data_IF_523158513720
#
_entry.id   IF_523158513720
#
_cell.length_a   1.000
_cell.length_b   1.000
_cell.length_c   1.000
_cell.angle_alpha   90.00
_cell.angle_beta   90.00
_cell.angle_gamma   90.00
#
_symmetry.space_group_name_H-M   'P 1'
#
loop_
_entity.id
_entity.type
_entity.pdbx_description
1 polymer ?
#
# COMPACT_ATOMS: atom_id res chain seq x y z
N UNK A 1 50.67 47.74 -34.23
CA UNK A 1 50.11 47.36 -35.21
C UNK A 1 49.38 45.96 -35.03
N UNK A 2 50.40 45.17 -34.23
CA UNK A 2 49.86 43.57 -33.94
C UNK A 2 48.82 43.29 -33.02
N UNK A 3 48.97 44.51 -31.85
CA UNK A 3 48.15 43.96 -30.30
C UNK A 3 46.84 44.84 -30.77
N UNK A 4 46.40 45.52 -31.67
CA UNK A 4 44.98 45.84 -32.10
C UNK A 4 44.14 44.70 -32.58
N UNK A 5 45.36 44.12 -33.92
CA UNK A 5 44.84 42.86 -34.24
C UNK A 5 43.92 41.65 -33.74
N UNK A 6 45.26 41.35 -32.65
CA UNK A 6 45.10 40.14 -31.65
C UNK A 6 43.85 40.89 -30.38
N UNK A 7 43.24 41.80 -30.06
CA UNK A 7 42.22 42.19 -29.25
C UNK A 7 40.83 42.38 -30.03
N UNK A 8 41.02 42.67 -30.99
CA UNK A 8 39.58 42.67 -32.18
C UNK A 8 39.26 40.74 -32.66
N UNK A 9 40.18 40.00 -32.87
CA UNK A 9 40.16 38.61 -32.96
C UNK A 9 39.67 37.84 -30.97
N UNK A 10 40.22 38.55 -30.26
CA UNK A 10 39.75 37.76 -29.02
C UNK A 10 38.18 38.19 -28.89
N UNK A 11 37.69 39.67 -29.41
CA UNK A 11 36.53 39.75 -28.90
C UNK A 11 35.35 39.52 -30.27
N UNK A 12 36.06 38.96 -31.11
CA UNK A 12 34.92 38.06 -32.77
C UNK A 12 34.51 36.65 -31.92
N UNK A 13 35.76 36.12 -31.30
CA UNK A 13 35.98 34.53 -30.46
C UNK A 13 34.72 34.71 -29.59
N UNK A 14 34.97 35.61 -28.37
CA UNK A 14 34.28 35.72 -27.29
C UNK A 14 32.61 36.12 -27.72
N UNK A 15 32.37 36.70 -28.93
CA UNK A 15 31.36 36.99 -29.65
C UNK A 15 30.59 35.64 -30.28
N UNK A 16 31.32 35.21 -30.86
CA UNK A 16 31.24 33.76 -31.34
C UNK A 16 30.54 32.70 -30.47
N UNK A 17 31.35 32.51 -29.48
CA UNK A 17 31.06 31.43 -28.39
C UNK A 17 29.63 32.03 -27.33
N UNK A 18 29.25 33.35 -27.05
CA UNK A 18 28.22 33.82 -26.38
C UNK A 18 27.11 33.50 -27.14
N UNK A 19 27.26 33.52 -29.01
CA UNK A 19 26.12 33.57 -29.87
C UNK A 19 25.85 31.95 -30.04
N UNK A 20 26.72 31.15 -29.88
CA UNK A 20 26.57 29.23 -29.99
C UNK A 20 25.89 29.12 -28.39
N UNK A 21 26.31 29.55 -27.39
CA UNK A 21 25.42 29.24 -26.54
C UNK A 21 24.16 29.65 -26.44
N UNK A 22 23.74 31.12 -26.68
CA UNK A 22 22.71 31.71 -26.66
C UNK A 22 21.67 30.74 -27.75
N UNK A 23 22.58 30.29 -29.02
CA UNK A 23 21.29 29.60 -29.83
C UNK A 23 20.95 27.99 -29.09
N UNK A 24 22.19 27.50 -28.69
CA UNK A 24 22.14 26.02 -27.54
C UNK A 24 21.44 26.21 -26.73
N UNK A 25 20.91 27.23 -25.82
CA UNK A 25 19.69 27.69 -25.14
C UNK A 25 18.56 27.33 -25.68
N UNK A 26 18.51 28.16 -26.44
CA UNK A 26 17.10 28.09 -27.42
C UNK A 26 16.76 26.95 -28.00
N UNK A 27 18.07 26.41 -28.72
CA UNK A 27 17.53 25.05 -29.22
C UNK A 27 17.50 23.66 -28.22
N UNK A 28 17.41 23.87 -26.51
CA UNK A 28 17.18 23.12 -25.33
C UNK A 28 15.96 23.57 -25.44
N UNK A 29 15.39 25.04 -25.46
CA UNK A 29 14.18 25.29 -24.74
C UNK A 29 13.27 25.02 -25.90
N UNK A 30 13.49 25.38 -27.20
CA UNK A 30 12.58 24.27 -28.14
C UNK A 30 12.23 22.80 -27.88
N UNK A 31 13.47 22.38 -27.50
CA UNK A 31 13.48 20.39 -27.74
C UNK A 31 12.70 20.63 -26.60
N UNK A 32 12.43 21.27 -25.60
CA UNK A 32 11.81 21.10 -23.95
C UNK A 32 10.45 21.23 -24.58
N UNK A 33 10.05 22.67 -25.11
CA UNK A 33 8.82 22.78 -25.41
C UNK A 33 8.16 21.15 -26.26
N UNK A 34 8.85 20.91 -27.25
CA UNK A 34 8.27 19.87 -28.28
C UNK A 34 8.11 18.91 -27.41
N UNK A 35 8.94 18.51 -26.26
CA UNK A 35 8.90 17.54 -25.15
C UNK A 35 7.72 17.79 -24.36
N UNK A 36 7.11 18.99 -23.78
CA UNK A 36 6.06 19.26 -23.24
C UNK A 36 4.53 18.84 -23.78
N UNK A 37 4.81 19.09 -25.34
CA UNK A 37 3.54 19.46 -26.24
C UNK A 37 3.26 18.08 -26.35
N UNK A 38 4.17 17.06 -26.57
CA UNK A 38 3.97 15.39 -27.03
C UNK A 38 3.97 14.52 -25.66
N UNK A 39 3.70 15.62 -24.20
CA UNK A 39 3.60 14.73 -23.12
C UNK A 39 2.29 13.74 -23.13
N UNK A 40 1.17 14.16 -23.53
CA UNK A 40 0.02 13.48 -23.82
C UNK A 40 0.08 12.00 -24.57
N UNK A 41 0.75 12.54 -25.71
CA UNK A 41 1.56 11.16 -26.35
C UNK A 41 2.25 10.11 -26.06
N UNK A 42 3.59 11.17 -25.13
CA UNK A 42 4.08 9.79 -24.33
C UNK A 42 3.55 9.19 -23.01
N UNK A 43 2.61 9.84 -22.36
CA UNK A 43 1.88 9.25 -21.54
C UNK A 43 0.97 8.22 -22.22
N UNK A 44 0.54 8.30 -23.14
CA UNK A 44 -0.44 7.53 -23.81
C UNK A 44 0.26 6.08 -23.80
N UNK A 45 1.58 6.49 -24.25
CA UNK A 45 2.40 5.29 -24.85
C UNK A 45 2.89 4.69 -23.41
N UNK A 46 3.01 5.17 -22.27
CA UNK A 46 3.75 4.70 -21.39
C UNK A 46 2.72 4.01 -20.49
N UNK A 47 0.85 4.60 -20.32
CA UNK A 47 -0.39 3.61 -19.99
C UNK A 47 -0.43 2.29 -20.54
N UNK A 48 -0.41 2.70 -22.12
CA UNK A 48 -0.46 1.34 -22.46
C UNK A 48 0.83 0.23 -22.32
N UNK A 49 1.50 0.73 -22.38
CA UNK A 49 2.88 0.10 -21.34
C UNK A 49 2.54 -0.80 -20.39
N UNK A 50 1.88 -0.14 -19.21
CA UNK A 50 2.02 -0.44 -18.23
C UNK A 50 0.80 -1.14 -17.64
N UNK A 51 -0.25 -0.50 -18.66
CA UNK A 51 -1.95 -2.03 -18.81
C UNK A 51 -0.79 -3.24 -19.14
N UNK A 52 -0.43 -3.26 -19.99
CA UNK A 52 0.32 -4.86 -21.19
C UNK A 52 1.09 -5.54 -19.70
N UNK A 53 2.05 -4.52 -19.07
CA UNK A 53 2.55 -4.86 -17.58
C UNK A 53 1.39 -5.23 -16.61
N UNK A 54 0.68 -5.03 -16.21
CA UNK A 54 -0.76 -5.27 -15.45
C UNK A 54 -0.46 -6.30 -14.44
N UNK A 55 -1.03 -7.57 -15.51
CA UNK A 55 -0.95 -8.91 -15.25
C UNK A 55 0.37 -9.66 -14.51
N UNK A 56 1.76 -8.95 -15.08
CA UNK A 56 2.76 -9.89 -15.06
C UNK A 56 3.27 -8.86 -13.54
N UNK A 57 2.58 -7.82 -13.22
CA UNK A 57 3.07 -6.75 -11.91
C UNK A 57 1.98 -7.48 -10.59
N UNK A 58 0.54 -8.18 -11.04
CA UNK A 58 -0.08 -8.39 -10.25
C UNK A 58 -0.06 -9.86 -10.24
N UNK A 59 1.05 -10.34 -11.20
CA UNK A 59 1.37 -12.38 -11.08
C UNK A 59 2.73 -11.67 -9.68
N UNK A 60 3.63 -11.07 -10.00
CA UNK A 60 4.98 -10.90 -9.25
C UNK A 60 4.11 -10.43 -7.81
N UNK A 61 3.51 -9.42 -7.31
CA UNK A 61 3.03 -9.43 -6.23
C UNK A 61 1.95 -10.45 -5.57
N UNK A 62 1.49 -11.49 -5.90
CA UNK A 62 1.09 -12.36 -5.50
C UNK A 62 2.37 -13.63 -5.07
N UNK A 63 3.46 -13.55 -6.24
CA UNK A 63 4.41 -14.59 -5.81
C UNK A 63 5.29 -14.14 -4.60
N UNK A 64 5.07 -12.47 -4.25
CA UNK A 64 5.94 -12.21 -3.41
C UNK A 64 5.29 -12.34 -2.06
N UNK A 65 3.86 -11.87 -2.08
CA UNK A 65 2.71 -12.26 -0.75
C UNK A 65 2.82 -13.61 -0.44
N UNK A 66 2.99 -14.91 -1.58
CA UNK A 66 2.91 -16.13 -1.26
C UNK A 66 3.94 -16.40 -0.90
N UNK A 67 5.48 -15.69 -0.64
CA UNK A 67 6.34 -16.52 -1.22
C UNK A 67 6.73 -17.15 1.00
N UNK A 68 6.69 -16.57 1.67
CA UNK A 68 6.48 -17.33 2.93
C UNK A 68 5.70 -18.37 3.10
N UNK A 69 4.51 -18.37 2.34
CA UNK A 69 4.23 -19.97 2.15
C UNK A 69 4.79 -20.77 1.25
N UNK A 70 5.25 -20.52 0.35
CA UNK A 70 5.98 -21.40 -0.84
C UNK A 70 7.18 -22.03 0.20
N UNK A 71 7.60 -20.48 0.61
CA UNK A 71 9.06 -21.45 1.53
C UNK A 71 8.97 -22.36 2.86
N UNK A 72 7.71 -22.54 3.15
CA UNK A 72 7.93 -23.13 4.28
C UNK A 72 7.14 -24.73 3.54
N UNK A 73 6.50 -24.49 2.43
CA UNK A 73 6.17 -25.94 1.60
C UNK A 73 7.52 -26.46 0.86
N UNK A 74 8.52 -25.96 0.78
CA UNK A 74 9.47 -26.15 0.44
C UNK A 74 10.55 -26.66 1.34
N UNK A 75 10.83 -26.48 2.31
CA UNK A 75 11.53 -26.80 3.46
C UNK A 75 10.64 -28.13 4.00
N UNK A 76 9.23 -28.38 4.20
CA UNK A 76 8.51 -28.82 4.52
C UNK A 76 8.41 -30.40 3.32
N UNK A 77 8.45 -30.35 2.14
CA UNK A 77 8.79 -31.31 1.28
C UNK A 77 10.32 -31.76 0.97
N UNK A 78 11.14 -30.93 1.08
CA UNK A 78 12.39 -31.23 0.57
C UNK A 78 12.93 -32.01 1.86
N UNK A 79 12.44 -32.00 3.41
CA UNK A 79 12.79 -32.85 4.37
C UNK A 79 12.51 -34.21 4.34
N UNK A 80 10.90 -34.23 3.99
CA UNK A 80 10.34 -35.35 3.77
C UNK A 80 10.36 -36.34 2.61
N UNK A 81 11.14 -35.78 0.85
CA UNK A 81 11.49 -36.62 0.18
C UNK A 81 13.19 -37.04 0.38
N UNK A 82 13.88 -35.76 1.16
CA UNK A 82 15.31 -36.30 1.39
C UNK A 82 15.55 -37.46 1.90
N UNK A 83 14.80 -37.82 2.89
CA UNK A 83 15.32 -38.84 3.84
C UNK A 83 14.22 -39.99 3.37
N UNK A 84 13.71 -40.07 2.58
CA UNK A 84 12.73 -41.51 1.87
C UNK A 84 13.11 -41.98 0.56
N UNK A 85 12.93 -40.52 -0.43
CA UNK A 85 12.56 -41.28 -1.91
C UNK A 85 13.35 -40.52 -2.82
N UNK A 86 13.83 -39.87 -2.87
CA UNK A 86 14.84 -39.31 -4.04
C UNK A 86 16.11 -39.24 -4.04
N UNK A 87 17.55 -39.97 -4.29
CA UNK A 87 18.97 -39.56 -4.20
C UNK A 87 19.79 -38.68 -5.01
N UNK A 88 18.76 -38.02 -6.24
CA UNK A 88 19.22 -37.36 -7.07
C UNK A 88 18.70 -35.80 -6.65
N UNK A 89 20.62 -35.07 -6.24
CA UNK A 89 19.85 -33.31 -5.47
C UNK A 89 18.66 -32.94 -6.33
N UNK A 90 18.76 -32.73 -7.84
CA UNK A 90 17.92 -32.02 -8.83
C UNK A 90 16.75 -32.56 -9.15
N UNK A 91 16.32 -33.91 -9.27
CA UNK A 91 14.89 -34.14 -8.99
C UNK A 91 14.44 -33.80 -7.76
N UNK A 92 14.62 -34.27 -6.88
CA UNK A 92 14.44 -33.71 -5.52
C UNK A 92 14.23 -32.15 -5.43
N UNK A 93 14.87 -31.17 -5.98
CA UNK A 93 14.69 -29.69 -5.98
C UNK A 93 13.49 -29.44 -6.73
N UNK A 94 13.49 -30.06 -8.14
CA UNK A 94 12.24 -30.02 -8.99
C UNK A 94 11.06 -30.56 -8.36
N UNK A 95 11.66 -31.85 -7.98
CA UNK A 95 10.12 -32.25 -7.43
C UNK A 95 9.47 -31.32 -6.04
N UNK A 96 10.11 -31.23 -5.21
CA UNK A 96 10.04 -30.33 -4.18
C UNK A 96 9.27 -29.37 -4.45
N UNK A 97 10.21 -28.25 -5.20
CA UNK A 97 9.42 -26.62 -5.68
C UNK A 97 8.05 -27.02 -6.08
N UNK A 98 8.06 -27.90 -7.41
CA UNK A 98 6.97 -28.57 -8.29
C UNK A 98 5.61 -28.72 -7.27
N UNK A 99 5.49 -29.40 -6.29
CA UNK A 99 4.43 -29.81 -5.23
C UNK A 99 4.10 -28.08 -4.39
N UNK A 100 5.32 -27.80 -4.03
CA UNK A 100 5.06 -26.52 -2.74
C UNK A 100 4.51 -25.36 -3.83
N UNK A 101 4.61 -25.02 -5.03
CA UNK A 101 3.92 -24.41 -5.93
C UNK A 101 2.42 -24.50 -6.02
N UNK A 102 2.83 -25.65 -6.56
CA UNK A 102 1.26 -26.52 -6.53
C UNK A 102 0.31 -25.97 -5.15
N UNK A 103 0.71 -26.44 -3.92
CA UNK A 103 0.12 -26.36 -3.10
C UNK A 103 0.14 -24.96 -2.44
N UNK A 104 0.75 -23.81 -2.53
CA UNK A 104 0.90 -22.70 -2.29
C UNK A 104 -0.24 -21.69 -3.26
N UNK A 105 -0.44 -22.40 -4.45
CA UNK A 105 -1.94 -21.74 -4.92
C UNK A 105 -2.83 -22.32 -4.45
N UNK A 106 -2.80 -23.47 -4.19
CA UNK A 106 -4.33 -23.79 -4.02
C UNK A 106 -4.71 -22.96 -2.52
N UNK A 107 -3.98 -22.87 -1.64
CA UNK A 107 -3.70 -22.31 -0.42
C UNK A 107 -4.14 -21.05 -0.67
N UNK A 108 -3.84 -19.97 -1.72
CA UNK A 108 -3.91 -18.73 -1.87
C UNK A 108 -5.41 -18.70 -2.72
N UNK A 109 -5.51 -19.59 -3.28
CA UNK A 109 -7.23 -19.93 -4.17
C UNK A 109 -8.13 -20.03 -2.84
N UNK A 110 -7.95 -21.01 -2.70
CA UNK A 110 -8.63 -21.38 -0.63
C UNK A 110 -8.58 -19.80 0.39
N UNK A 111 -7.86 -19.54 0.27
CA UNK A 111 -7.87 -18.13 1.12
C UNK A 111 -9.03 -16.99 0.19
N UNK A 112 -8.67 -16.88 -0.86
CA UNK A 112 -9.85 -15.80 -1.40
C UNK A 112 -10.95 -16.39 -1.37
N UNK A 113 -11.09 -17.55 -2.05
CA UNK A 113 -12.53 -17.83 -2.18
C UNK A 113 -13.29 -17.93 -0.58
N UNK A 114 -12.92 -18.29 0.38
CA UNK A 114 -13.01 -18.28 1.65
C UNK A 114 -13.54 -16.85 2.20
N UNK A 115 -13.02 -15.89 1.96
CA UNK A 115 -13.17 -14.51 2.04
C UNK A 115 -14.12 -14.09 1.66
N UNK A 116 -13.69 -14.45 -0.18
CA UNK A 116 -15.30 -14.11 -0.51
C UNK A 116 -16.39 -14.12 -0.29
N UNK A 117 -16.66 -15.80 -0.09
CA UNK A 117 -17.65 -16.67 0.22
C UNK A 117 -18.24 -16.25 1.92
N UNK A 118 -17.02 -16.09 2.55
CA UNK A 118 -17.84 -15.70 4.21
C UNK A 118 -18.07 -14.34 4.08
N UNK A 119 -17.10 -13.43 3.97
CA UNK A 119 -17.16 -11.95 3.82
C UNK A 119 -18.26 -11.34 3.12
N UNK A 120 -18.15 -11.62 1.81
CA UNK A 120 -19.08 -10.85 0.74
C UNK A 120 -20.91 -10.76 0.82
N UNK A 121 -21.17 -11.70 1.40
CA UNK A 121 -22.75 -12.28 1.92
C UNK A 121 -23.40 -11.52 3.07
N UNK A 122 -22.48 -11.47 4.10
CA UNK A 122 -22.05 -11.06 5.06
C UNK A 122 -21.88 -9.07 5.39
N UNK A 123 -21.40 -8.51 4.07
CA UNK A 123 -21.15 -7.33 3.77
C UNK A 123 -22.42 -7.28 3.00
N UNK A 124 -22.54 -7.23 2.02
CA UNK A 124 -24.20 -7.37 1.61
C UNK A 124 -25.30 -7.12 2.69
N UNK A 125 -25.71 -8.08 3.19
CA UNK A 125 -26.32 -8.18 3.93
C UNK A 125 -26.27 -7.26 5.37
N UNK A 126 -25.64 -6.06 6.16
CA UNK A 126 -25.01 -4.85 6.55
C UNK A 126 -25.22 -3.83 5.53
N UNK A 127 -25.17 -3.95 4.29
CA UNK A 127 -25.62 -2.93 3.79
C UNK A 127 -26.49 -2.70 3.03
N UNK A 128 -27.34 -3.61 2.87
CA UNK A 128 -28.63 -4.14 2.77
C UNK A 128 -29.63 -3.42 3.86
N UNK A 129 -29.14 -3.98 4.74
CA UNK A 129 -30.05 -3.25 6.42
C UNK A 129 -29.42 -2.24 6.65
N UNK A 130 -28.76 -1.77 6.70
CA UNK A 130 -28.43 -0.34 6.65
C UNK A 130 -29.08 0.85 6.21
N UNK A 131 -29.10 0.58 4.38
CA UNK A 131 -30.10 0.94 3.48
C UNK A 131 -31.92 0.84 3.92
N UNK A 132 -32.37 -0.01 4.28
CA UNK A 132 -33.28 -0.49 4.50
C UNK A 132 -33.97 -0.20 5.90
N UNK A 133 -33.34 0.21 6.56
CA UNK A 133 -33.30 1.07 8.12
C UNK A 133 -32.99 2.36 8.17
N UNK A 134 -32.55 2.82 6.86
CA UNK A 134 -32.50 4.65 7.02
C UNK A 134 -33.86 5.43 7.57
N UNK A 135 -34.92 5.39 7.11
CA UNK A 135 -35.83 6.04 7.99
C UNK A 135 -35.98 5.99 9.53
N UNK A 136 -35.94 4.26 9.83
CA UNK A 136 -36.02 4.42 11.27
C UNK A 136 -34.69 5.76 11.81
N UNK A 137 -33.55 5.19 11.13
CA UNK A 137 -32.34 5.88 11.91
C UNK A 137 -32.20 7.14 11.71
N UNK A 138 -33.11 7.98 10.96
CA UNK A 138 -33.55 9.22 10.74
C UNK A 138 -34.07 9.46 11.72
N UNK A 139 -35.00 9.27 12.08
CA UNK A 139 -36.10 9.50 13.28
C UNK A 139 -35.92 9.26 14.59
N UNK A 140 -34.46 7.64 15.01
CA UNK A 140 -34.25 8.36 15.97
C UNK A 140 -33.18 9.38 16.17
N UNK A 141 -32.52 9.73 15.11
CA UNK A 141 -31.76 10.99 15.33
C UNK A 141 -32.68 12.29 15.57
N UNK A 142 -33.33 12.28 14.87
CA UNK A 142 -34.73 13.46 15.22
C UNK A 142 -35.06 13.68 16.76
N UNK A 143 -35.51 12.37 17.21
CA UNK A 143 -35.70 11.77 18.47
C UNK A 143 -34.58 12.27 19.43
N UNK A 144 -32.96 11.98 19.30
CA UNK A 144 -32.20 12.39 19.68
C UNK A 144 -31.84 13.66 20.06
N UNK A 145 -32.07 14.58 19.18
CA UNK A 145 -31.66 15.85 19.11
C UNK A 145 -32.72 16.80 19.72
N UNK A 146 -34.11 16.52 19.51
CA UNK A 146 -35.12 17.02 20.61
C UNK A 146 -34.83 16.38 22.09
N UNK A 147 -34.24 15.21 22.59
CA UNK A 147 -33.97 15.27 24.04
C UNK A 147 -33.09 15.77 24.25
N UNK A 148 -32.13 15.94 23.46
CA UNK A 148 -31.05 16.90 23.87
C UNK A 148 -31.00 18.28 24.05
N UNK A 149 -32.07 19.04 23.38
CA UNK A 149 -32.94 20.25 23.50
C UNK A 149 -33.76 20.47 24.67
N UNK A 150 -34.20 19.54 24.94
CA UNK A 150 -35.01 19.79 26.27
C UNK A 150 -34.18 19.20 27.32
N UNK A 151 -33.22 18.88 27.92
CA UNK A 151 -32.10 18.44 28.93
C UNK A 151 -31.09 19.73 28.54
N UNK A 152 -31.04 20.34 27.36
CA UNK A 152 -30.11 21.48 27.71
C UNK A 152 -31.08 23.06 27.23
N UNK A 153 -32.33 23.36 27.74
CA UNK A 153 -32.60 24.57 27.14
C UNK A 153 -31.72 25.84 27.48
N UNK A 154 -30.77 25.90 27.75
CA UNK A 154 -30.32 26.75 27.74
C UNK A 154 -28.59 27.23 26.89
N UNK A 155 -28.94 26.01 25.94
CA UNK A 155 -28.24 26.23 24.21
C UNK A 155 -28.55 26.78 23.34
N UNK A 156 -30.62 27.23 23.77
CA UNK A 156 -30.53 28.22 22.33
C UNK A 156 -29.99 28.08 20.81
N UNK A 157 -30.18 26.37 20.99
CA UNK A 157 -29.34 25.51 19.13
C UNK A 157 -31.02 25.95 18.38
N UNK A 158 -30.73 26.63 17.01
CA UNK A 158 -32.36 26.53 16.69
C UNK A 158 -32.56 25.65 15.65
N UNK A 159 -33.49 24.76 16.10
CA UNK A 159 -33.67 23.60 15.59
C UNK A 159 -34.25 23.48 14.26
N UNK A 160 -34.62 24.79 13.48
CA UNK A 160 -34.57 24.88 12.03
C UNK A 160 -33.42 24.06 11.38
N UNK A 161 -32.20 25.32 11.80
CA UNK A 161 -31.33 24.81 11.08
C UNK A 161 -30.51 23.34 11.31
N UNK A 162 -30.57 22.53 12.67
CA UNK A 162 -30.01 21.21 12.61
C UNK A 162 -30.91 20.57 11.87
N UNK A 163 -32.53 20.53 12.12
CA UNK A 163 -33.41 19.87 10.91
C UNK A 163 -32.82 20.16 9.64
N UNK A 164 -32.22 20.88 9.16
CA UNK A 164 -32.16 21.24 7.56
C UNK A 164 -30.52 20.43 7.24
N UNK A 165 -29.65 20.65 8.30
CA UNK A 165 -28.50 19.99 7.56
C UNK A 165 -28.74 18.53 8.29
N UNK A 166 -29.17 17.81 8.95
CA UNK A 166 -29.65 16.76 9.16
C UNK A 166 -30.12 16.15 7.97
N UNK A 167 -31.44 17.14 7.39
CA UNK A 167 -32.28 16.38 6.24
C UNK A 167 -31.26 16.61 4.90
N UNK A 168 -30.53 17.56 5.42
CA UNK A 168 -29.69 17.74 4.31
C UNK A 168 -28.59 16.24 4.31
N UNK A 169 -28.08 16.10 5.41
CA UNK A 169 -26.87 15.12 5.53
C UNK A 169 -28.02 13.56 5.06
N UNK A 170 -29.01 13.45 5.28
CA UNK A 170 -29.78 11.70 4.86
C UNK A 170 -29.98 11.80 3.68
N UNK A 171 -30.76 12.82 2.95
CA UNK A 171 -30.77 12.77 1.77
C UNK A 171 -29.81 12.14 0.59
N UNK A 172 -28.69 12.69 1.20
CA UNK A 172 -27.02 12.74 0.17
C UNK A 172 -26.75 11.49 0.86
N UNK A 173 -26.93 10.95 2.09
CA UNK A 173 -26.00 9.93 1.90
C UNK A 173 -27.10 8.84 1.63
N UNK A 174 -28.65 8.87 1.25
CA UNK A 174 -29.54 8.31 1.25
C UNK A 174 -29.29 8.26 -0.38
N UNK A 175 -28.94 9.11 -0.96
CA UNK A 175 -28.95 8.83 -2.80
C UNK A 175 -27.60 8.54 -2.65
N UNK A 176 -26.41 8.34 -1.57
CA UNK A 176 -25.22 8.08 -2.39
C UNK A 176 -25.32 6.54 -1.72
N UNK A 177 -26.11 6.27 -0.91
CA UNK A 177 -26.53 4.43 -0.57
C UNK A 177 -27.43 3.76 -1.87
N UNK A 178 -28.39 4.76 -2.51
CA UNK A 178 -29.29 4.06 -3.51
C UNK A 178 -28.68 3.98 -4.81
N UNK A 179 -27.71 4.85 -5.18
CA UNK A 179 -26.95 5.43 -6.91
C UNK A 179 -25.61 4.52 -6.79
N UNK A 180 -25.05 4.91 -5.88
CA UNK A 180 -23.80 4.48 -6.01
C UNK A 180 -23.32 3.27 -5.09
N UNK A 181 -23.32 2.86 -4.13
CA UNK A 181 -23.10 2.11 -3.26
C UNK A 181 -23.89 0.65 -3.52
N UNK A 182 -25.49 0.69 -3.71
CA UNK A 182 -26.28 -0.55 -3.55
C UNK A 182 -26.11 -1.27 -4.87
N UNK A 183 -26.55 -0.60 -6.54
CA UNK A 183 -26.02 -0.54 -7.24
C UNK A 183 -24.86 -1.89 -8.00
N UNK A 184 -23.44 -1.09 -7.09
CA UNK A 184 -22.47 -2.02 -7.24
C UNK A 184 -21.90 -3.18 -6.41
N UNK A 185 -22.95 -3.17 -5.12
CA UNK A 185 -22.93 -4.25 -4.37
C UNK A 185 -23.77 -5.01 -5.23
N UNK A 186 -25.42 -4.77 -5.28
CA UNK A 186 -25.84 -6.03 -6.23
C UNK A 186 -24.91 -6.13 -7.24
N UNK A 187 -23.94 -5.82 -8.11
CA UNK A 187 -23.38 -6.30 -9.26
C UNK A 187 -22.62 -7.36 -8.74
N UNK A 188 -21.85 -6.99 -7.72
CA UNK A 188 -20.82 -8.08 -7.00
C UNK A 188 -21.45 -9.45 -6.50
N UNK A 189 -22.36 -8.80 -5.93
CA UNK A 189 -23.13 -10.23 -5.64
C UNK A 189 -23.93 -11.33 -6.85
N UNK A 190 -24.19 -10.72 -7.37
CA UNK A 190 -24.88 -11.30 -8.67
C UNK A 190 -23.92 -11.76 -9.99
N UNK A 191 -22.87 -11.32 -9.93
CA UNK A 191 -21.58 -11.63 -10.51
C UNK A 191 -21.12 -12.67 -9.58
N UNK A 192 -21.04 -12.76 -8.38
CA UNK A 192 -20.13 -13.71 -7.59
C UNK A 192 -21.73 -15.39 -7.49
N UNK A 193 -22.66 -14.62 -7.68
CA UNK A 193 -23.72 -16.04 -7.75
C UNK A 193 -23.93 -16.38 -8.83
N UNK A 194 -24.13 -15.88 -9.63
CA UNK A 194 -24.02 -16.31 -11.60
C UNK A 194 -23.05 -16.41 -11.87
N UNK A 195 -21.68 -16.38 -11.52
CA UNK A 195 -20.17 -16.98 -12.11
C UNK A 195 -19.86 -15.93 -13.07
N UNK A 196 -20.40 -14.42 -13.36
CA UNK A 196 -20.24 -13.74 -14.66
C UNK A 196 -19.43 -12.38 -13.69
N UNK A 197 -17.94 -12.41 -14.02
CA UNK A 197 -17.74 -11.19 -12.86
C UNK A 197 -17.88 -10.47 -14.21
N UNK A 198 -18.72 -9.02 -14.43
CA UNK A 198 -18.65 -8.07 -15.41
C UNK A 198 -17.17 -7.25 -15.48
N UNK A 199 -16.25 -7.69 -15.04
CA UNK A 199 -15.27 -7.32 -15.45
C UNK A 199 -14.02 -8.02 -15.94
N UNK A 200 -14.42 -8.36 -17.40
CA UNK A 200 -13.53 -9.43 -18.48
C UNK A 200 -11.70 -9.05 -18.04
N UNK A 201 -11.79 -7.85 -18.00
CA UNK A 201 -10.18 -7.22 -18.35
C UNK A 201 -9.47 -7.34 -16.83
N UNK A 202 -11.02 -7.76 -15.16
CA UNK A 202 -10.23 -7.94 -14.18
C UNK A 202 -9.85 -9.12 -13.99
N UNK A 203 -11.26 -10.46 -14.61
CA UNK A 203 -10.74 -11.55 -14.68
C UNK A 203 -9.37 -12.18 -15.27
N UNK A 204 -9.28 -11.50 -16.49
CA UNK A 204 -8.20 -11.62 -17.39
C UNK A 204 -7.07 -11.49 -16.64
N UNK A 205 -6.72 -9.90 -16.10
CA UNK A 205 -5.76 -9.72 -15.67
C UNK A 205 -5.65 -10.68 -14.18
N UNK A 206 -6.44 -10.92 -13.38
CA UNK A 206 -6.19 -11.93 -12.36
C UNK A 206 -5.49 -13.03 -12.76
N UNK A 207 -6.45 -13.87 -13.87
CA UNK A 207 -5.89 -15.10 -14.02
C UNK A 207 -4.86 -15.16 -14.68
N UNK A 208 -4.28 -14.25 -15.31
CA UNK A 208 -3.11 -14.46 -16.01
C UNK A 208 -1.89 -13.94 -14.94
N UNK A 209 -2.55 -12.97 -13.85
CA UNK A 209 -1.54 -13.02 -12.89
C UNK A 209 -1.64 -13.93 -11.62
N UNK A 210 -2.26 -14.87 -11.80
CA UNK A 210 -1.74 -16.43 -11.37
C UNK A 210 -0.75 -17.02 -12.04
N UNK A 211 -0.99 -17.34 -13.26
CA UNK A 211 -0.79 -17.91 -14.43
C UNK A 211 1.14 -17.80 -14.78
N UNK A 212 1.50 -16.08 -14.10
CA UNK A 212 2.43 -15.48 -13.69
C UNK A 212 3.43 -15.51 -12.65
N UNK A 213 1.99 -15.55 -11.23
CA UNK A 213 2.88 -15.59 -10.05
C UNK A 213 3.11 -17.41 -9.79
N UNK A 214 2.45 -18.06 -10.32
CA UNK A 214 2.71 -20.02 -10.77
C UNK A 214 4.50 -19.61 -11.26
N UNK A 215 4.42 -19.19 -12.31
CA UNK A 215 6.06 -19.40 -13.13
C UNK A 215 7.29 -18.29 -12.53
N UNK A 216 6.48 -17.02 -11.60
CA UNK A 216 7.88 -16.55 -10.34
C UNK A 216 7.73 -17.48 -9.41
N UNK A 217 7.48 -18.01 -9.09
CA UNK A 217 7.72 -18.59 -7.97
C UNK A 217 7.80 -19.53 -8.03
N UNK A 218 7.78 -20.67 -9.50
CA UNK A 218 8.50 -21.86 -10.01
C UNK A 218 9.85 -21.70 -10.10
N UNK A 219 10.03 -20.38 -10.57
CA UNK A 219 11.52 -20.26 -11.39
C UNK A 219 12.09 -18.95 -10.61
N UNK A 220 12.22 -18.51 -9.18
CA UNK A 220 12.71 -17.53 -9.01
C UNK A 220 14.20 -17.48 -8.40
N UNK A 221 14.68 -18.73 -8.29
CA UNK A 221 15.94 -18.74 -8.16
C UNK A 221 16.96 -18.61 -9.62
N UNK A 222 16.24 -18.92 -10.61
CA UNK A 222 16.92 -19.32 -12.16
C UNK A 222 16.56 -17.62 -12.56
N UNK A 223 15.62 -16.94 -12.17
CA UNK A 223 15.16 -15.43 -12.26
C UNK A 223 16.08 -14.93 -12.02
N UNK A 224 16.27 -14.44 -10.39
CA UNK A 224 17.37 -13.70 -9.42
C UNK A 224 18.76 -14.03 -9.95
N UNK A 225 19.26 -15.06 -10.73
CA UNK A 225 20.13 -16.12 -10.96
C UNK A 225 20.70 -14.88 -12.60
N UNK A 226 19.97 -15.08 -13.51
CA UNK A 226 19.68 -14.25 -14.43
C UNK A 226 19.92 -12.55 -14.46
N UNK A 227 19.01 -11.82 -13.02
CA UNK A 227 19.48 -10.47 -12.26
C UNK A 227 20.74 -10.56 -12.35
N UNK A 228 21.44 -11.26 -11.32
CA UNK A 228 22.67 -11.08 -10.97
C UNK A 228 23.83 -11.19 -12.18
N UNK A 229 23.37 -11.86 -12.89
CA UNK A 229 24.50 -12.22 -14.02
C UNK A 229 24.40 -10.82 -15.22
N UNK A 230 23.21 -10.28 -15.08
CA UNK A 230 23.09 -9.24 -16.03
C UNK A 230 23.60 -8.21 -15.16
N UNK A 231 23.72 -7.56 -13.86
CA UNK A 231 24.20 -7.04 -12.94
C UNK A 231 25.78 -6.96 -12.96
N UNK A 232 26.84 -8.23 -13.02
CA UNK A 232 28.56 -8.83 -13.15
C UNK A 232 28.61 -8.26 -14.55
N UNK A 233 27.80 -8.15 -15.13
CA UNK A 233 27.95 -7.97 -16.92
C UNK A 233 28.56 -6.88 -16.65
N UNK A 234 27.70 -5.87 -16.13
CA UNK A 234 27.33 -4.60 -16.65
C UNK A 234 28.41 -3.89 -15.89
N UNK A 235 28.79 -4.18 -14.83
CA UNK A 235 29.09 -3.21 -13.34
C UNK A 235 30.45 -4.03 -13.09
N UNK A 236 31.14 -2.97 -12.57
CA UNK A 236 32.68 -3.63 -11.75
C UNK A 236 32.11 -4.74 -10.87
N UNK A 237 33.05 -5.55 -9.95
CA UNK A 237 32.92 -6.90 -9.28
C UNK A 237 32.34 -5.95 -7.83
N UNK A 238 33.32 -4.74 -7.36
CA UNK A 238 32.95 -4.21 -6.03
C UNK A 238 31.64 -3.89 -5.97
N UNK A 239 31.58 -2.84 -7.48
CA UNK A 239 30.14 -2.26 -7.54
C UNK A 239 28.99 -3.19 -7.55
N UNK A 240 28.86 -4.43 -8.49
CA UNK A 240 28.00 -5.55 -8.83
C UNK A 240 27.64 -6.00 -7.26
N UNK A 241 28.89 -6.35 -6.40
CA UNK A 241 28.51 -7.02 -4.96
C UNK A 241 27.70 -5.85 -3.88
N UNK A 242 27.93 -4.76 -4.32
CA UNK A 242 27.01 -3.54 -3.53
C UNK A 242 25.79 -3.14 -3.80
N UNK A 243 25.17 -3.44 -5.01
CA UNK A 243 24.16 -3.42 -5.81
C UNK A 243 23.29 -5.13 -5.41
N UNK A 244 24.30 -5.74 -5.45
CA UNK A 244 23.06 -7.33 -4.97
C UNK A 244 22.96 -7.10 -3.61
N UNK A 245 23.80 -6.38 -2.69
CA UNK A 245 23.69 -6.31 -1.15
C UNK A 245 22.56 -5.60 -0.62
N UNK A 246 22.61 -4.07 -1.95
CA UNK A 246 21.92 -3.25 -1.66
C UNK A 246 19.83 -3.67 -2.06
N UNK A 247 20.05 -4.60 -2.74
CA UNK A 247 19.16 -5.21 -3.81
C UNK A 247 18.82 -6.38 -2.61
N UNK A 248 19.65 -6.98 -1.64
CA UNK A 248 18.74 -8.15 -0.89
C UNK A 248 18.08 -7.84 0.09
N UNK A 249 18.91 -6.48 0.83
CA UNK A 249 18.72 -5.92 2.08
C UNK A 249 17.26 -4.96 1.20
N UNK A 250 16.71 -4.82 0.41
CA UNK A 250 15.35 -3.72 0.01
C UNK A 250 14.27 -5.05 0.42
N UNK A 251 14.71 -6.31 -0.51
CA UNK A 251 13.95 -7.58 -0.41
C UNK A 251 13.62 -7.76 0.97
N UNK A 252 14.17 -7.74 1.73
CA UNK A 252 13.99 -7.90 3.63
C UNK A 252 13.26 -7.02 3.80
N UNK A 253 13.81 -5.49 3.48
CA UNK A 253 12.60 -4.44 4.29
C UNK A 253 11.49 -4.83 3.58
N UNK A 254 11.01 -4.71 2.29
CA UNK A 254 9.79 -5.01 1.93
C UNK A 254 8.71 -6.25 2.30
N UNK A 255 9.76 -7.13 2.00
CA UNK A 255 8.69 -8.83 2.72
C UNK A 255 8.44 -8.46 4.41
N UNK A 256 9.60 -7.93 5.10
CA UNK A 256 9.03 -7.80 6.40
C UNK A 256 7.57 -6.86 6.41
N UNK A 257 8.37 -5.80 5.92
CA UNK A 257 7.10 -4.49 6.28
C UNK A 257 5.65 -4.62 5.51
N UNK A 258 5.59 -5.55 3.85
CA UNK A 258 4.25 -5.39 3.43
C UNK A 258 3.48 -6.82 4.38
N UNK A 259 4.40 -8.41 4.58
CA UNK A 259 3.48 -9.23 5.09
C UNK A 259 3.78 -9.27 6.68
N UNK A 260 4.74 -8.51 7.29
CA UNK A 260 4.08 -7.98 8.49
C UNK A 260 2.19 -7.27 8.75
N UNK A 261 1.73 -6.15 7.75
CA UNK A 261 1.31 -5.36 7.88
C UNK A 261 -0.10 -5.68 7.81
N UNK A 262 -0.01 -6.41 6.57
CA UNK A 262 -1.15 -7.68 5.83
C UNK A 262 -1.36 -8.64 7.20
N UNK A 263 -0.22 -8.98 8.01
CA UNK A 263 -0.56 -10.15 9.05
C UNK A 263 -1.14 -9.59 10.41
N UNK A 264 -0.52 -8.65 10.18
CA UNK A 264 -1.41 -7.26 11.77
C UNK A 264 -2.62 -6.83 11.47
N UNK A 265 -2.70 -6.52 9.65
CA UNK A 265 -4.30 -5.91 9.42
C UNK A 265 -5.55 -7.28 9.76
N UNK A 266 -5.16 -8.35 9.72
CA UNK A 266 -5.83 -9.35 9.46
C UNK A 266 -5.99 -9.62 11.02
N UNK A 267 -5.09 -10.04 12.18
CA UNK A 267 -5.48 -9.99 13.09
C UNK A 267 -6.67 -8.94 13.71
N UNK A 268 -6.43 -7.61 13.47
CA UNK A 268 -6.71 -6.80 14.00
C UNK A 268 -8.11 -6.59 13.47
N UNK A 269 -8.25 -7.11 12.27
CA UNK A 269 -9.83 -7.57 11.98
C UNK A 269 -10.61 -8.20 12.24
N UNK A 270 -10.20 -9.50 12.86
CA UNK A 270 -10.40 -10.67 13.60
C UNK A 270 -10.87 -10.37 14.99
N UNK A 271 -9.79 -9.92 15.50
CA UNK A 271 -10.41 -8.92 17.03
C UNK A 271 -11.41 -7.82 17.03
N UNK A 272 -11.46 -7.29 16.00
CA UNK A 272 -12.32 -6.33 16.01
C UNK A 272 -13.62 -7.03 15.54
N UNK A 273 -13.93 -8.19 14.69
CA UNK A 273 -14.87 -8.90 14.68
C UNK A 273 -15.36 -9.58 15.91
N UNK A 274 -14.69 -10.48 16.54
CA UNK A 274 -15.05 -11.08 18.01
C UNK A 274 -15.27 -9.94 19.02
N UNK A 275 -14.67 -8.78 19.28
CA UNK A 275 -15.39 -8.04 20.22
C UNK A 275 -16.26 -6.87 19.46
N UNK A 276 -16.66 -6.57 18.50
CA UNK A 276 -18.23 -6.16 17.54
C UNK A 276 -18.89 -6.87 17.92
N UNK A 277 -19.00 -8.83 17.89
CA UNK A 277 -19.90 -9.48 17.95
C UNK A 277 -20.10 -9.29 19.37
N UNK A 278 -19.54 -9.37 20.39
CA UNK A 278 -19.15 -10.38 22.01
C UNK A 278 -20.54 -9.27 22.51
N UNK A 279 -20.18 -7.53 21.96
CA UNK A 279 -20.71 -6.14 22.20
C UNK A 279 -21.87 -6.22 21.63
N UNK A 280 -22.32 -6.72 20.99
CA UNK A 280 -23.37 -6.97 20.08
C UNK A 280 -23.45 -5.65 19.27
N UNK A 281 -22.29 -4.94 18.98
CA UNK A 281 -22.02 -4.08 17.70
C UNK A 281 -23.17 -4.11 16.68
N UNK A 282 -23.92 -3.19 16.08
CA UNK A 282 -24.50 -3.01 14.65
C UNK A 282 -23.55 -3.37 13.59
N UNK A 283 -23.64 -4.00 12.67
CA UNK A 283 -22.91 -4.40 11.71
C UNK A 283 -21.19 -4.72 12.20
N UNK A 284 -21.56 -5.37 12.82
CA UNK A 284 -20.22 -6.06 13.08
C UNK A 284 -18.84 -6.51 12.19
N UNK A 285 -19.18 -7.04 10.96
CA UNK A 285 -18.31 -7.55 9.93
C UNK A 285 -18.62 -6.69 8.99
N UNK A 286 -19.57 -5.72 8.70
CA UNK A 286 -19.01 -4.39 8.05
C UNK A 286 -17.99 -3.78 8.66
N UNK A 287 -17.76 -3.11 9.82
CA UNK A 287 -17.01 -2.69 10.79
C UNK A 287 -15.93 -3.27 10.85
N UNK A 288 -15.63 -4.91 11.44
CA UNK A 288 -14.32 -5.50 11.09
C UNK A 288 -13.85 -5.57 9.54
N UNK A 289 -14.04 -5.52 8.76
CA UNK A 289 -13.59 -5.43 7.43
C UNK A 289 -12.78 -4.52 6.82
N UNK A 290 -14.00 -3.14 7.97
CA UNK A 290 -13.38 -1.79 7.11
C UNK A 290 -12.12 -1.71 8.01
N UNK A 291 -12.17 -1.88 9.32
CA UNK A 291 -10.99 -1.37 10.07
C UNK A 291 -9.56 -1.99 9.94
N UNK A 292 -10.12 -3.64 9.82
CA UNK A 292 -8.96 -4.48 9.49
C UNK A 292 -8.13 -4.06 7.72
N UNK A 293 -9.12 -3.70 6.75
CA UNK A 293 -8.32 -3.49 5.23
C UNK A 293 -8.10 -1.74 5.52
N UNK A 294 -8.34 -1.16 6.23
CA UNK A 294 -7.66 0.27 6.50
C UNK A 294 -6.65 -0.04 7.60
N UNK A 295 -6.31 -0.64 8.58
CA UNK A 295 -5.26 -0.65 9.10
C UNK A 295 -4.13 -1.22 8.48
N UNK A 296 -4.23 -1.55 7.24
CA UNK A 296 -3.04 -1.91 6.52
C UNK A 296 -2.00 -0.70 6.15
N UNK A 297 -2.57 0.90 6.43
CA UNK A 297 -1.88 1.92 5.66
C UNK A 297 -1.54 2.71 7.39
N UNK A 298 -0.57 2.72 7.66
CA UNK A 298 0.53 3.20 8.92
C UNK A 298 -0.55 4.29 9.26
N UNK A 299 -0.71 4.85 10.40
CA UNK A 299 -1.07 5.91 11.05
C UNK A 299 -2.52 5.85 10.79
N UNK A 300 -2.49 6.35 9.44
CA UNK A 300 -3.90 6.55 8.88
C UNK A 300 -5.41 5.87 8.92
N UNK A 301 -4.76 4.48 8.68
CA UNK A 301 -5.72 3.29 8.59
C UNK A 301 -6.34 3.84 10.08
N UNK A 302 -6.23 3.13 11.12
CA UNK A 302 -7.50 3.62 12.04
C UNK A 302 -8.22 4.36 12.28
N UNK A 303 -7.60 5.72 11.53
CA UNK A 303 -8.84 7.24 11.69
C UNK A 303 -9.73 6.94 10.46
N UNK A 304 -8.96 6.63 8.76
CA UNK A 304 -9.93 6.19 8.00
C UNK A 304 -10.91 5.26 8.29
N UNK A 305 -10.30 3.99 9.41
CA UNK A 305 -11.72 3.37 9.19
C UNK A 305 -12.48 3.94 10.48
N UNK A 306 -12.29 4.41 11.49
CA UNK A 306 -12.77 4.44 12.57
C UNK A 306 -14.07 5.45 12.19
N UNK A 307 -13.63 6.53 11.42
CA UNK A 307 -14.55 7.86 10.94
C UNK A 307 -15.87 7.21 10.60
N UNK A 308 -16.30 6.48 9.07
CA UNK A 308 -16.89 5.77 8.65
C UNK A 308 -17.85 5.15 9.55
N UNK A 309 -17.19 4.01 10.07
CA UNK A 309 -17.79 2.86 11.25
C UNK A 309 -18.48 4.00 12.15
N UNK A 310 -18.18 4.50 12.71
CA UNK A 310 -18.70 5.78 13.92
C UNK A 310 -19.70 6.19 13.68
N UNK A 311 -20.43 6.85 12.17
CA UNK A 311 -21.27 7.49 11.78
C UNK A 311 -22.34 6.27 11.51
N UNK A 312 -21.37 5.18 10.87
CA UNK A 312 -22.28 3.90 10.58
C UNK A 312 -23.24 3.64 11.87
N UNK A 313 -22.33 3.26 12.90
CA UNK A 313 -22.71 2.58 14.01
C UNK A 313 -23.48 3.85 14.67
N UNK A 314 -23.69 5.42 14.81
CA UNK A 314 -24.06 6.51 15.45
C UNK A 314 -25.53 6.77 14.42
N UNK A 315 -25.99 6.50 13.45
CA UNK A 315 -27.03 6.00 12.85
C UNK A 315 -28.21 5.30 13.67
N UNK A 316 -27.62 4.26 13.64
CA UNK A 316 -28.11 2.96 14.02
C UNK A 316 -28.18 2.76 15.67
N UNK A 317 -27.44 3.10 16.75
CA UNK A 317 -27.44 3.13 17.86
C UNK A 317 -26.23 4.07 18.57
N UNK A 318 -26.63 5.21 18.52
CA UNK A 318 -25.55 6.20 19.57
C UNK A 318 -24.45 5.91 20.68
N UNK A 319 -25.52 5.40 21.47
CA UNK A 319 -24.67 4.47 22.65
C UNK A 319 -24.00 3.59 22.17
N UNK A 320 -24.06 2.91 21.64
CA UNK A 320 -23.10 1.56 20.87
C UNK A 320 -22.03 2.52 20.15
N UNK A 321 -22.18 3.75 19.63
CA UNK A 321 -20.94 4.22 18.61
C UNK A 321 -20.02 4.60 19.74
N UNK A 322 -20.44 5.46 20.98
CA UNK A 322 -18.91 5.67 22.07
C UNK A 322 -18.56 4.29 22.42
N UNK A 323 -19.24 3.03 22.23
CA UNK A 323 -18.75 2.09 22.67
C UNK A 323 -17.88 1.47 21.73
N UNK A 324 -18.17 1.51 20.51
CA UNK A 324 -17.39 1.05 18.90
C UNK A 324 -16.08 2.12 19.11
N UNK A 325 -16.18 3.56 19.28
CA UNK A 325 -15.10 4.60 19.97
C UNK A 325 -14.00 4.08 20.73
N UNK A 326 -14.44 3.56 22.02
CA UNK A 326 -13.62 2.78 23.17
C UNK A 326 -12.44 1.83 22.75
N UNK A 327 -13.55 1.27 22.04
CA UNK A 327 -13.14 -0.23 21.11
C UNK A 327 -12.10 -0.19 20.45
N UNK A 328 -12.09 0.79 19.27
CA UNK A 328 -11.18 1.18 18.37
C UNK A 328 -10.07 1.97 19.21
N UNK A 329 -9.90 2.96 20.55
CA UNK A 329 -8.92 3.30 20.84
C UNK A 329 -8.19 2.40 21.11
N UNK A 330 -8.73 1.53 22.41
CA UNK A 330 -8.33 0.55 22.95
C UNK A 330 -7.28 -0.86 22.15
N UNK A 331 -7.87 -0.73 20.88
CA UNK A 331 -7.67 -1.93 19.98
C UNK A 331 -6.27 -0.81 19.47
N UNK A 332 -6.10 0.48 19.07
CA UNK A 332 -5.22 0.63 18.22
C UNK A 332 -4.00 1.46 19.20
N UNK A 333 -3.93 1.10 20.56
CA UNK A 333 -3.14 1.09 21.54
C UNK A 333 -2.39 -0.58 22.18
N UNK A 334 -3.42 -1.34 21.32
CA UNK A 334 -2.71 -2.95 21.52
C UNK A 334 -1.93 -3.01 20.67
N UNK A 335 -2.08 -2.62 19.18
CA UNK A 335 -1.56 -2.36 17.88
C UNK A 335 -0.23 -1.72 17.84
N UNK A 336 -1.01 -0.14 18.51
CA UNK A 336 1.07 0.31 18.01
C UNK A 336 1.66 -0.05 19.38
N UNK A 337 1.52 -0.68 20.46
CA UNK A 337 2.37 -0.70 21.64
C UNK A 337 2.73 -2.76 21.83
N UNK A 338 1.66 -3.43 21.07
CA UNK A 338 2.28 -4.74 20.97
C UNK A 338 2.22 -5.40 19.57
N UNK A 339 1.01 -5.43 18.75
CA UNK A 339 0.64 -6.47 18.26
C UNK A 339 2.49 -5.69 16.50
N UNK A 340 2.46 -4.35 16.65
CA UNK A 340 2.91 -3.73 15.15
C UNK A 340 4.40 -4.11 16.06
N UNK A 341 4.81 -3.71 16.97
CA UNK A 341 6.43 -3.89 17.81
C UNK A 341 7.03 -5.76 17.13
N UNK A 342 5.71 -6.41 17.56
CA UNK A 342 5.83 -8.22 17.55
C UNK A 342 6.11 -8.39 16.06
N UNK A 343 5.12 -7.81 15.25
CA UNK A 343 5.07 -7.85 13.92
C UNK A 343 6.30 -7.65 12.83
N UNK A 344 6.05 -6.48 12.93
CA UNK A 344 6.79 -5.36 12.13
C UNK A 344 8.21 -5.69 12.43
N UNK A 345 8.01 -5.23 14.00
CA UNK A 345 9.63 -5.05 14.57
C UNK A 345 10.19 -3.73 14.31
N UNK A 346 11.62 -3.62 14.27
CA UNK A 346 12.26 -2.05 13.60
C UNK A 346 12.93 -2.32 12.72
N UNK A 347 12.18 -3.00 11.56
CA UNK A 347 12.39 -3.56 10.11
C UNK A 347 12.82 -2.63 9.12
N UNK A 348 12.28 -1.15 9.39
CA UNK A 348 12.26 0.17 8.43
C UNK A 348 13.60 0.65 9.17
N UNK A 349 14.14 0.73 10.38
CA UNK A 349 14.86 1.31 10.59
C UNK A 349 14.38 3.30 10.64
N UNK A 350 13.34 3.46 10.36
CA UNK A 350 12.73 5.43 10.48
C UNK A 350 12.49 5.11 12.04
N UNK A 351 12.01 6.82 11.76
CA UNK A 351 11.64 7.38 12.74
C UNK A 351 10.25 7.17 12.32
N UNK A 352 9.23 7.93 13.68
CA UNK A 352 8.04 7.80 13.41
C UNK A 352 7.78 8.77 12.18
N UNK A 353 8.59 9.96 12.42
CA UNK A 353 8.68 10.98 11.43
C UNK A 353 8.73 10.35 10.09
N UNK A 354 9.67 9.65 9.97
CA UNK A 354 9.42 9.32 8.12
C UNK A 354 8.72 8.69 7.64
N UNK A 355 8.13 7.88 8.66
CA UNK A 355 7.23 6.83 8.49
C UNK A 355 5.84 8.12 7.83
N UNK A 356 5.67 8.90 8.81
CA UNK A 356 4.42 9.77 8.69
C UNK A 356 4.92 10.32 6.96
N UNK A 357 6.02 11.17 6.78
CA UNK A 357 6.06 11.87 5.63
C UNK A 357 6.27 10.54 4.48
N UNK A 358 6.66 9.40 4.67
CA UNK A 358 6.74 8.37 3.58
C UNK A 358 5.37 8.51 3.59
N UNK A 359 4.26 8.08 4.29
CA UNK A 359 2.89 7.26 3.88
C UNK A 359 2.04 8.98 3.46
N UNK A 360 2.48 10.43 3.76
CA UNK A 360 1.61 10.98 3.32
C UNK A 360 2.03 11.98 1.76
N UNK A 361 3.25 11.61 1.44
CA UNK A 361 3.93 11.83 0.01
C UNK A 361 3.92 10.69 -0.62
N UNK A 362 3.91 9.74 -0.38
CA UNK A 362 3.27 8.42 -0.88
C UNK A 362 2.17 8.20 -1.39
N UNK A 363 0.82 8.54 -0.29
CA UNK A 363 -0.23 9.19 -0.90
C UNK A 363 -0.75 10.05 -1.59
N UNK A 364 -0.13 11.35 -1.88
CA UNK A 364 -0.06 12.57 -2.16
C UNK A 364 0.43 11.91 -4.22
N UNK A 365 1.42 11.25 -3.99
CA UNK A 365 1.86 10.66 -5.43
C UNK A 365 1.12 9.58 -6.06
N UNK A 366 0.76 8.29 -5.46
CA UNK A 366 0.30 7.46 -6.13
C UNK A 366 -0.78 6.87 -5.08
N UNK A 367 -1.81 7.46 -4.42
CA UNK A 367 -2.98 7.50 -3.49
C UNK A 367 -2.84 6.17 -2.42
N UNK A 368 -3.59 5.33 -2.56
CA UNK A 368 -4.02 3.94 -1.77
C UNK A 368 -2.03 3.24 -1.70
N UNK A 369 -1.69 2.81 -3.03
CA UNK A 369 -0.95 1.70 -3.08
C UNK A 369 0.56 2.88 -2.51
N UNK A 370 0.62 4.17 -2.95
CA UNK A 370 1.42 4.66 -2.59
C UNK A 370 1.34 5.08 -0.94
N UNK A 371 0.53 5.24 -0.25
CA UNK A 371 0.40 5.01 1.22
C UNK A 371 1.06 3.65 2.14
N UNK A 372 0.52 2.63 1.32
CA UNK A 372 1.01 1.77 1.76
C UNK A 372 2.27 1.04 1.49
N UNK A 373 2.91 1.59 -0.39
CA UNK A 373 4.56 1.03 -0.24
C UNK A 373 5.24 2.49 0.15
N UNK A 374 4.88 3.30 -0.16
CA UNK A 374 6.08 4.34 0.41
C UNK A 374 6.53 4.15 1.54
N UNK A 375 6.31 3.53 2.29
CA UNK A 375 7.50 3.67 3.98
C UNK A 375 8.04 2.69 3.55
N UNK A 376 8.18 1.20 3.43
CA UNK A 376 9.44 0.42 2.37
C UNK A 376 10.01 1.30 1.58
N UNK A 377 9.61 1.89 0.93
CA UNK A 377 10.09 2.90 -0.76
C UNK A 377 11.43 3.53 0.18
N UNK A 378 10.74 4.33 1.12
CA UNK A 378 11.26 5.43 2.32
C UNK A 378 12.32 4.84 2.82
N UNK A 379 12.19 3.96 3.53
CA UNK A 379 12.95 3.10 4.55
C UNK A 379 14.68 2.69 3.49
N UNK A 380 14.01 1.94 1.92
CA UNK A 380 15.30 1.85 1.47
C UNK A 380 15.75 2.98 0.86
N UNK A 381 15.45 4.10 0.55
CA UNK A 381 16.10 5.19 0.45
C UNK A 381 17.00 5.82 1.04
N UNK A 382 16.21 5.88 2.53
CA UNK A 382 16.82 6.17 3.97
C UNK A 382 18.27 5.31 4.12
N UNK A 383 18.08 4.09 4.01
CA UNK A 383 19.01 3.34 4.14
C UNK A 383 20.30 3.43 3.01
N UNK A 384 20.09 3.48 1.88
CA UNK A 384 20.92 3.60 0.90
C UNK A 384 21.64 5.27 1.28
N UNK A 385 21.21 6.07 1.35
CA UNK A 385 21.83 7.39 1.73
C UNK A 385 22.45 7.51 3.06
N UNK A 386 22.47 6.52 3.73
CA UNK A 386 22.70 6.44 5.37
C UNK A 386 23.52 5.76 5.21
N UNK A 387 23.68 4.84 4.07
CA UNK A 387 24.89 3.89 4.19
C UNK A 387 26.43 4.68 3.19
N UNK A 388 26.13 5.81 2.31
CA UNK A 388 26.47 6.27 1.53
C UNK A 388 27.25 7.57 2.26
N UNK A 389 26.44 7.92 3.35
CA UNK A 389 27.16 8.99 3.96
C UNK A 389 27.84 8.94 5.54
N UNK A 390 27.54 7.42 5.52
CA UNK A 390 28.71 6.86 6.41
C UNK A 390 30.08 6.36 6.29
N UNK A 391 29.89 5.73 5.01
CA UNK A 391 31.03 5.34 3.97
C UNK A 391 32.32 6.94 3.35
N UNK A 392 31.25 7.70 3.16
CA UNK A 392 32.00 8.97 3.26
C UNK A 392 32.15 9.61 4.23
N UNK A 393 31.81 9.48 5.45
CA UNK A 393 32.42 10.15 6.76
C UNK A 393 33.63 9.19 7.10
N UNK A 394 33.82 7.57 7.12
CA UNK A 394 34.87 6.72 7.36
C UNK A 394 36.36 7.24 6.55
N UNK A 395 35.87 7.42 5.32
CA UNK A 395 36.82 7.98 4.23
C UNK A 395 37.36 9.22 4.45
N UNK A 396 36.65 10.26 5.25
CA UNK A 396 37.37 11.15 5.68
C UNK A 396 38.01 11.46 7.46
N UNK A 397 37.62 10.24 7.93
CA UNK A 397 38.32 9.88 9.66
C UNK A 397 37.36 10.79 10.82
N UNK A 398 36.01 10.85 10.25
CA UNK A 398 35.09 11.78 10.41
C UNK A 398 33.67 10.48 11.48
N UNK A 399 33.42 11.44 12.52
CA UNK A 399 32.05 10.77 12.92
C UNK A 399 31.20 10.17 12.62
N UNK A 400 30.84 8.73 12.52
CA UNK A 400 29.12 8.65 11.67
C UNK A 400 27.81 8.20 12.48
N UNK A 401 28.24 8.45 13.84
CA UNK A 401 26.88 8.71 14.64
C UNK A 401 26.32 9.70 15.21
N UNK A 402 25.19 9.68 14.49
CA UNK A 402 24.00 10.74 13.79
C UNK A 402 23.77 11.83 15.45
N UNK A 403 24.26 11.36 17.04
CA UNK A 403 24.38 11.85 17.75
C UNK A 403 25.98 12.29 18.16
N UNK A 404 26.75 12.17 17.62
CA UNK A 404 27.97 12.96 17.80
C UNK A 404 27.58 14.26 16.89
N UNK A 405 27.03 14.56 16.14
CA UNK A 405 26.90 16.31 15.20
C UNK A 405 25.37 16.90 16.24
N UNK A 406 24.57 16.42 17.19
CA UNK A 406 23.88 17.26 18.35
C UNK A 406 24.59 18.40 18.26
N UNK A 407 26.00 18.20 18.86
CA UNK A 407 26.73 19.12 19.58
C UNK A 407 27.82 19.81 18.69
N UNK A 408 27.88 19.64 17.51
CA UNK A 408 29.21 20.17 16.45
C UNK A 408 28.10 21.25 16.37
N UNK A 409 29.07 22.05 16.30
CA UNK A 409 28.57 23.54 15.36
C UNK A 409 30.02 23.32 13.79
N UNK A 410 30.63 23.68 14.23
CA UNK A 410 31.61 23.41 12.97
C UNK A 410 32.83 22.42 13.41
N UNK A 411 33.01 21.41 12.11
CA UNK A 411 34.37 20.64 12.26
C UNK A 411 35.39 21.72 11.73
N UNK A 412 36.57 21.82 12.11
CA UNK A 412 37.83 22.91 11.55
C UNK A 412 38.49 21.43 10.76
#
# INVERSE_FOLDING_TARGET
MGEKKLAVNNKKKRILNISLAVIGIIVVGLLFNKILEQWSGFRAILDKISSAFAPIIVGAVIAFLMNPILVFFDRLFHTIFQERVISDKKKLFKVSRTLSVILTTIVFLGIITGIVWLVVPQLYDSIKQLVGNMDTYYSNLQTMVENINEKFQKLNIPEDQINKYMNNAYLKVQDMLNTKIMPNVDKIVVNIGSGVFSGLKFLYNFLIGIVASIYVMANKEYLASRGKKIIYAVFKVKNANTILDGLSEMNRIFGQFINGKILDSLIIGMIMFIVSTILNLPYAVLISVIVGVTNVIPFFGPIIGAVPCFFIVLIADPIKSLVLLIVILVLQQFDGNILGPKIIGDTTGLSSFWVLTAVIVGGGLFGFFGMLLGVPVFACCYMYINRTCTAKLQEKNLAFKTSEYEKIRRID
#
